data_IF_214275797665
#
_entry.id   IF_214275797665
#
_cell.length_a   1.000
_cell.length_b   1.000
_cell.length_c   1.000
_cell.angle_alpha   90.00
_cell.angle_beta   90.00
_cell.angle_gamma   90.00
#
_symmetry.space_group_name_H-M   'P 1'
#
loop_
_entity.id
_entity.type
_entity.pdbx_description
1 polymer ?
#
# COMPACT_ATOMS: atom_id res chain seq x y z
N UNK A 1 -6.79 1.08 7.32
CA UNK A 1 -6.64 2.30 6.26
C UNK A 1 -6.86 1.57 5.12
N UNK A 2 -7.81 1.36 4.08
CA UNK A 2 -8.72 1.30 3.10
C UNK A 2 -7.27 1.57 1.83
N UNK A 3 -6.46 0.68 1.74
CA UNK A 3 -5.52 0.77 0.06
C UNK A 3 -6.48 -0.06 -0.83
N UNK A 4 -6.79 0.23 -2.09
CA UNK A 4 -6.97 -0.06 -3.32
C UNK A 4 -5.47 -0.68 -3.84
N UNK A 5 -5.66 -2.10 -4.29
CA UNK A 5 -4.55 -2.64 -5.08
C UNK A 5 -4.73 -2.11 -6.42
N UNK A 6 -5.71 -1.26 -7.48
CA UNK A 6 -5.42 -1.47 -8.54
C UNK A 6 -4.94 0.17 -8.63
N UNK A 7 -5.03 1.24 -7.45
CA UNK A 7 -4.78 2.73 -7.27
C UNK A 7 -3.16 2.50 -6.54
N UNK A 8 -2.57 1.08 -5.89
CA UNK A 8 -1.49 1.08 -5.40
C UNK A 8 -0.45 1.06 -6.82
N UNK A 9 -0.99 -0.11 -7.33
CA UNK A 9 0.00 -0.14 -8.68
C UNK A 9 0.23 1.05 -9.68
N UNK A 10 -0.76 2.40 -9.33
CA UNK A 10 -0.30 3.04 -9.98
C UNK A 10 1.15 3.74 -9.85
N UNK A 11 1.43 3.65 -7.98
CA UNK A 11 2.66 4.20 -7.76
C UNK A 11 4.22 3.13 -7.78
N UNK A 12 3.60 1.72 -7.43
CA UNK A 12 4.67 1.09 -8.06
C UNK A 12 4.54 -0.59 -8.23
N UNK A 13 5.32 -1.18 -9.00
CA UNK A 13 5.06 -2.23 -9.56
C UNK A 13 4.39 -3.47 -8.52
N UNK A 14 3.44 -4.39 -9.09
CA UNK A 14 3.38 -4.87 -7.59
C UNK A 14 3.74 -6.27 -8.27
N UNK A 15 4.39 -7.01 -7.84
CA UNK A 15 5.75 -8.47 -8.58
C UNK A 15 5.05 -9.62 -7.53
N UNK A 16 4.03 -9.15 -6.61
CA UNK A 16 3.41 -10.54 -5.86
C UNK A 16 1.95 -10.57 -5.70
N UNK A 17 1.31 -11.08 -4.92
CA UNK A 17 0.26 -11.29 -4.66
C UNK A 17 -0.40 -10.36 -3.64
N UNK A 18 -1.58 -9.62 -3.57
CA UNK A 18 -2.05 -9.13 -2.39
C UNK A 18 -2.25 -9.57 -1.14
N UNK A 19 -2.10 -11.22 -1.05
CA UNK A 19 -1.69 -11.51 0.38
C UNK A 19 -0.84 -11.82 0.69
N UNK A 20 0.32 -11.66 -0.22
CA UNK A 20 1.58 -11.34 0.13
C UNK A 20 2.37 -10.63 0.38
N UNK A 21 1.54 -9.34 -0.08
CA UNK A 21 2.00 -7.59 -0.06
C UNK A 21 1.70 -7.59 1.88
N UNK A 22 0.38 -7.88 1.93
CA UNK A 22 0.06 -8.12 3.31
C UNK A 22 0.44 -8.32 4.24
N UNK A 23 0.54 -9.80 3.69
CA UNK A 23 1.79 -10.22 5.10
C UNK A 23 3.50 -9.20 5.09
N UNK A 24 4.04 -8.93 4.65
CA UNK A 24 4.86 -8.22 4.29
C UNK A 24 4.66 -6.51 4.89
N UNK A 25 3.52 -6.07 4.88
CA UNK A 25 3.31 -5.36 5.25
C UNK A 25 3.29 -5.38 6.69
N UNK A 26 2.39 -6.57 7.38
CA UNK A 26 2.36 -7.08 8.66
C UNK A 26 3.84 -6.92 9.68
N UNK A 27 4.88 -7.94 8.48
CA UNK A 27 5.99 -7.54 9.00
C UNK A 27 7.04 -6.72 9.22
N UNK A 28 6.32 -5.90 8.46
CA UNK A 28 7.26 -4.30 8.46
C UNK A 28 6.43 -3.47 9.61
N UNK A 29 5.56 -3.36 10.30
CA UNK A 29 4.81 -2.86 11.31
C UNK A 29 3.69 -1.86 10.65
N UNK A 30 2.69 -2.85 9.82
CA UNK A 30 1.55 -2.31 9.09
C UNK A 30 0.84 -3.51 9.47
N UNK A 31 0.04 -2.76 10.38
CA UNK A 31 -0.93 -4.51 10.68
C UNK A 31 -1.88 -4.84 9.55
N UNK A 32 -2.28 -6.01 9.18
CA UNK A 32 -2.75 -6.64 8.30
C UNK A 32 -4.26 -7.00 9.06
N UNK A 33 -5.54 -5.98 9.05
CA UNK A 33 -7.06 -6.14 9.37
C UNK A 33 -7.54 -7.24 8.55
N UNK A 34 -7.36 -6.91 7.42
CA UNK A 34 -7.95 -8.28 6.11
C UNK A 34 -7.76 -7.77 4.76
N UNK A 35 -8.35 -8.68 3.98
CA UNK A 35 -7.96 -8.28 2.69
C UNK A 35 -9.77 -8.25 2.03
N UNK A 36 -10.21 -8.12 1.17
CA UNK A 36 -11.52 -7.89 0.83
C UNK A 36 -11.60 -7.63 -0.91
N UNK A 37 -12.31 -8.38 -1.38
CA UNK A 37 -12.63 -8.00 -3.13
C UNK A 37 -13.91 -7.27 -2.82
N UNK A 38 -13.70 -5.83 -3.17
CA UNK A 38 -14.49 -4.89 -3.33
C UNK A 38 -15.38 -4.07 -4.75
N UNK A 39 -16.51 -4.87 -5.56
CA UNK A 39 -16.11 -5.15 -7.26
C UNK A 39 -16.01 -6.29 -7.66
N UNK A 40 -14.11 -5.31 -8.19
CA UNK A 40 -12.99 -6.34 -9.28
C UNK A 40 -12.18 -5.70 -8.92
N UNK A 41 -11.81 -4.83 -7.66
CA UNK A 41 -10.37 -4.54 -6.59
C UNK A 41 -10.51 -5.25 -5.92
N UNK A 42 -9.19 -5.45 -5.61
CA UNK A 42 -8.55 -6.16 -4.36
C UNK A 42 -8.31 -4.82 -3.16
N UNK A 43 -8.94 -4.77 -1.89
CA UNK A 43 -8.78 -3.75 -0.98
C UNK A 43 -7.75 -4.68 0.21
N UNK A 44 -6.95 -4.27 0.65
CA UNK A 44 -6.09 -4.30 2.04
C UNK A 44 -6.21 -3.09 3.14
N UNK A 45 -6.79 -3.95 4.06
CA UNK A 45 -7.01 -2.63 5.58
C UNK A 45 -6.05 -3.20 6.20
N UNK A 46 -5.23 -1.90 6.36
CA UNK A 46 -4.21 -1.74 7.22
C UNK A 46 -4.20 -0.96 8.91
N UNK A 47 -4.42 -1.77 9.60
CA UNK A 47 -3.80 -0.45 10.86
C UNK A 47 -2.37 -0.01 10.88
N UNK A 48 -2.88 1.69 10.61
CA UNK A 48 -1.75 2.17 11.16
C UNK A 48 -1.19 2.67 12.25
N UNK A 49 -0.18 2.45 12.74
CA UNK A 49 0.00 2.53 14.32
C UNK A 49 0.70 4.44 14.85
N UNK A 50 0.50 4.74 15.59
CA UNK A 50 0.83 6.15 16.19
C UNK A 50 2.48 6.55 15.79
N UNK A 51 3.22 5.42 16.05
CA UNK A 51 4.50 6.33 15.65
C UNK A 51 4.83 5.59 14.06
N UNK A 52 3.93 5.30 12.85
CA UNK A 52 4.05 5.41 11.47
C UNK A 52 2.98 6.12 10.61
N UNK A 53 3.42 7.46 11.53
CA UNK A 53 2.45 8.95 10.83
C UNK A 53 2.90 8.80 8.84
N UNK A 54 3.85 8.73 8.60
CA UNK A 54 4.67 8.38 7.17
C UNK A 54 3.16 7.37 6.52
N UNK A 55 2.71 6.48 6.80
CA UNK A 55 1.70 5.75 6.50
C UNK A 55 0.83 6.13 6.15
N UNK A 56 -0.05 7.25 7.31
CA UNK A 56 -1.33 7.78 7.20
C UNK A 56 -2.18 8.29 5.86
N UNK A 57 -0.89 8.27 5.12
CA UNK A 57 -1.65 8.55 3.43
C UNK A 57 -1.08 7.35 2.56
N UNK A 58 -1.83 7.25 1.52
CA UNK A 58 -1.58 6.28 0.27
C UNK A 58 -0.46 6.25 -0.36
N UNK A 59 0.11 7.73 -0.24
CA UNK A 59 1.76 7.43 -0.88
C UNK A 59 2.83 6.79 -0.21
N UNK A 60 2.35 7.17 1.13
CA UNK A 60 3.28 6.74 2.55
C UNK A 60 3.00 5.11 2.35
N UNK A 61 2.12 4.91 2.10
CA UNK A 61 1.91 2.68 2.03
C UNK A 61 2.65 2.39 0.61
N UNK A 62 2.47 3.25 -0.54
CA UNK A 62 2.87 3.20 -1.64
C UNK A 62 4.29 2.86 -1.45
N UNK A 63 5.11 4.20 -0.93
CA UNK A 63 6.45 4.17 -0.33
C UNK A 63 7.01 2.42 0.20
N UNK A 64 6.49 2.02 1.01
CA UNK A 64 6.41 1.24 1.67
C UNK A 64 6.21 -0.08 0.79
N UNK A 65 5.66 0.19 0.19
CA UNK A 65 5.02 -1.26 -0.75
C UNK A 65 6.44 -1.48 -1.99
N UNK A 66 6.63 0.04 -2.39
CA UNK A 66 7.88 -0.04 -3.23
C UNK A 66 9.23 -0.58 -2.42
N UNK A 67 9.59 -0.69 -1.12
CA UNK A 67 10.53 -0.86 -0.48
C UNK A 67 10.72 -2.13 -0.29
N UNK A 68 9.71 -2.70 0.15
CA UNK A 68 9.25 -4.23 0.27
C UNK A 68 9.68 -5.03 -0.55
N UNK A 69 9.11 -4.84 -2.36
CA UNK A 69 8.60 -5.03 -3.25
C UNK A 69 10.44 -5.02 -4.23
N UNK A 70 11.36 -4.09 -3.73
CA UNK A 70 12.45 -3.64 -4.25
C UNK A 70 11.85 -3.09 -5.34
N UNK A 71 10.80 -2.37 -6.05
CA UNK A 71 10.63 -1.55 -7.10
C UNK A 71 10.58 -0.18 -6.96
N UNK A 72 10.87 0.33 -8.12
CA UNK A 72 11.19 1.79 -8.46
C UNK A 72 9.69 2.36 -7.81
N UNK A 73 9.62 3.57 -6.76
CA UNK A 73 8.28 4.47 -6.48
C UNK A 73 7.94 5.75 -7.89
N UNK A 74 6.72 5.81 -7.73
CA UNK A 74 5.91 6.56 -9.09
C UNK A 74 5.16 7.45 -7.94
N UNK A 75 5.30 8.64 -7.76
CA UNK A 75 5.00 9.97 -7.32
C UNK A 75 4.75 11.24 -8.32
N UNK A 76 3.36 11.12 -8.60
CA UNK A 76 3.26 12.11 -9.84
C UNK A 76 3.19 13.47 -9.21
N UNK A 77 3.91 14.23 -10.74
CA UNK A 77 4.18 15.82 -10.32
C UNK A 77 2.61 16.58 -9.94
N UNK A 78 3.00 17.34 -9.13
CA UNK A 78 1.63 18.24 -7.92
C UNK A 78 2.04 19.23 -9.38
N UNK A 79 0.35 19.22 -9.86
CA UNK A 79 -0.33 19.92 -10.99
C UNK A 79 -1.66 20.75 -10.53
N UNK A 80 -1.07 21.75 -8.91
CA UNK A 80 -2.20 22.56 -8.63
C UNK A 80 -2.77 23.61 -9.91
N UNK A 81 -4.26 23.52 -9.55
CA UNK A 81 -4.72 24.55 -10.61
C UNK A 81 -4.78 25.91 -9.77
#
# INVERSE_FOLDING_TARGET
MLVCWEWLSQYTNLTTTADDLALQFAMSGLNHEGTELVGEDTVIDLEVTSNRSDCLGHIGVAREASVLLSQPLKIPTASPK
#
